data_IF_904480327151
#
_entry.id   IF_904480327151
#
_cell.length_a   1.000
_cell.length_b   1.000
_cell.length_c   1.000
_cell.angle_alpha   90.00
_cell.angle_beta   90.00
_cell.angle_gamma   90.00
#
_symmetry.space_group_name_H-M   'P 1'
#
loop_
_entity.id
_entity.type
_entity.pdbx_description
1 polymer ?
#
# COMPACT_ATOMS: atom_id res chain seq x y z
N UNK A 1 1.72 -7.89 14.86
CA UNK A 1 1.25 -6.01 15.08
C UNK A 1 1.77 -5.75 13.30
N UNK A 2 1.32 -5.35 12.22
CA UNK A 2 1.49 -5.14 11.02
C UNK A 2 2.49 -3.77 11.30
N UNK A 3 2.13 -2.77 12.21
CA UNK A 3 2.85 -1.83 12.17
C UNK A 3 3.80 -1.85 13.76
N UNK A 4 5.27 -1.72 13.52
CA UNK A 4 6.11 -1.64 14.55
C UNK A 4 6.40 -0.16 15.08
N UNK A 5 6.47 0.40 16.08
CA UNK A 5 7.09 1.60 16.61
C UNK A 5 8.41 1.54 16.39
N UNK A 6 8.83 2.22 15.52
CA UNK A 6 10.49 2.35 15.12
C UNK A 6 11.16 3.03 13.80
N UNK A 7 10.37 3.98 13.42
CA UNK A 7 11.27 5.14 12.75
C UNK A 7 11.35 6.37 13.33
N UNK A 8 10.18 7.80 14.05
CA UNK A 8 10.72 8.56 14.23
C UNK A 8 8.64 9.15 14.96
N UNK A 9 9.01 9.52 16.28
CA UNK A 9 7.45 10.20 16.86
C UNK A 9 8.33 11.17 17.73
N UNK A 10 7.86 12.92 17.10
CA UNK A 10 8.45 14.20 17.81
C UNK A 10 8.75 15.17 16.91
N UNK A 11 9.62 16.32 17.91
CA UNK A 11 9.72 17.62 16.75
C UNK A 11 10.90 17.27 16.34
N UNK A 12 11.12 17.08 14.71
CA UNK A 12 12.06 17.50 13.87
C UNK A 12 12.83 18.82 14.13
N UNK A 13 14.37 17.95 13.87
CA UNK A 13 14.94 19.94 13.58
C UNK A 13 14.59 21.25 13.08
N UNK A 14 13.45 20.73 12.22
CA UNK A 14 12.72 21.47 11.64
C UNK A 14 11.74 22.30 12.30
N UNK A 15 11.38 22.02 13.51
CA UNK A 15 10.51 22.52 14.44
C UNK A 15 9.53 21.86 14.36
N UNK A 16 8.73 21.22 13.58
CA UNK A 16 7.17 20.45 13.25
C UNK A 16 7.30 19.38 14.15
N UNK A 17 6.14 18.67 14.58
CA UNK A 17 6.05 17.65 15.21
C UNK A 17 5.87 16.63 13.92
N UNK A 18 6.35 15.61 13.85
CA UNK A 18 6.19 14.13 12.90
C UNK A 18 6.30 13.37 13.54
N UNK A 19 5.20 11.70 13.02
CA UNK A 19 5.18 10.45 13.60
C UNK A 19 5.33 9.92 12.42
N UNK A 20 6.55 8.83 12.22
CA UNK A 20 6.33 8.02 11.38
C UNK A 20 6.60 6.57 11.67
N UNK A 21 6.06 5.42 11.27
CA UNK A 21 5.95 3.88 11.49
C UNK A 21 6.72 3.19 10.14
N UNK A 22 7.23 1.69 10.69
CA UNK A 22 7.10 1.03 9.36
C UNK A 22 5.86 -0.09 9.89
N UNK A 23 5.83 -0.28 8.02
CA UNK A 23 4.35 -1.38 7.89
C UNK A 23 4.79 -2.50 7.47
N UNK A 24 4.36 -3.31 7.90
CA UNK A 24 4.56 -5.00 7.15
C UNK A 24 3.37 -5.34 7.53
N UNK A 25 2.82 -5.55 5.90
CA UNK A 25 1.79 -6.78 5.78
C UNK A 25 1.80 -7.98 4.35
N UNK A 26 0.99 -8.59 4.37
CA UNK A 26 0.97 -9.20 3.05
C UNK A 26 -0.31 -8.21 2.28
N UNK A 27 0.36 -8.38 1.02
CA UNK A 27 -0.82 -7.84 0.14
C UNK A 27 -2.20 -7.96 0.38
N UNK A 28 -2.44 -9.12 0.31
CA UNK A 28 -4.03 -9.88 0.47
C UNK A 28 -4.11 -9.37 2.00
N UNK A 29 -4.51 -8.45 2.73
CA UNK A 29 -4.73 -7.31 3.71
C UNK A 29 -5.92 -6.82 3.81
N UNK A 30 -6.79 -6.78 4.28
CA UNK A 30 -8.27 -5.93 3.91
C UNK A 30 -8.94 -5.94 3.11
N UNK A 31 -9.35 -4.56 2.84
CA UNK A 31 -9.69 -4.20 1.77
C UNK A 31 -8.40 -3.55 0.52
N UNK A 32 -8.45 -4.88 -0.75
CA UNK A 32 -7.26 -5.20 -1.52
C UNK A 32 -7.96 -5.13 -3.06
N UNK A 33 -6.82 -5.29 -3.85
CA UNK A 33 -7.08 -5.78 -5.63
C UNK A 33 -5.96 -6.90 -5.46
N UNK A 34 -6.57 -7.93 -6.49
CA UNK A 34 -5.76 -8.88 -6.92
C UNK A 34 -5.67 -7.82 -8.14
N UNK A 35 -4.43 -8.64 -8.64
CA UNK A 35 -3.18 -8.37 -9.91
C UNK A 35 -3.46 -9.31 -10.85
N UNK A 36 -4.18 -9.37 -12.10
CA UNK A 36 -4.51 -10.64 -12.68
C UNK A 36 -3.03 -11.68 -12.56
N UNK A 37 -1.94 -11.31 -12.23
CA UNK A 37 -1.08 -12.01 -12.02
C UNK A 37 -0.77 -13.30 -10.86
N UNK A 38 -1.58 -12.80 -9.79
CA UNK A 38 -2.14 -13.59 -8.28
C UNK A 38 -2.57 -14.87 -8.94
N UNK A 39 -3.36 -15.09 -9.88
CA UNK A 39 -3.95 -16.25 -10.42
C UNK A 39 -3.19 -17.03 -12.15
N UNK A 40 -2.89 -16.15 -12.65
CA UNK A 40 -2.30 -16.42 -14.24
C UNK A 40 -0.92 -15.95 -14.58
N UNK A 41 0.18 -16.71 -14.28
CA UNK A 41 1.34 -16.72 -14.44
C UNK A 41 1.43 -15.93 -15.46
N UNK A 42 2.46 -15.17 -15.99
CA UNK A 42 3.11 -14.11 -16.99
C UNK A 42 1.72 -13.16 -17.38
N UNK A 43 0.91 -12.80 -16.68
CA UNK A 43 0.07 -11.55 -16.40
C UNK A 43 0.29 -10.22 -16.12
N UNK A 44 -0.46 -9.33 -16.14
CA UNK A 44 -0.47 -7.45 -15.39
C UNK A 44 0.30 -8.23 -13.92
N UNK A 45 1.28 -7.67 -13.12
CA UNK A 45 1.32 -7.18 -12.05
C UNK A 45 0.60 -5.49 -11.66
N UNK A 46 0.77 -5.57 -10.29
CA UNK A 46 -0.22 -4.37 -10.02
C UNK A 46 -0.04 -2.98 -10.63
N UNK A 47 1.11 -2.88 -10.83
CA UNK A 47 2.01 -1.75 -11.55
C UNK A 47 2.01 -1.38 -13.59
N UNK A 48 1.58 -2.61 -13.62
CA UNK A 48 0.74 -2.60 -15.14
C UNK A 48 -0.31 -2.40 -15.60
N UNK A 49 -1.10 -2.76 -14.81
CA UNK A 49 -3.04 -2.04 -14.94
C UNK A 49 -2.91 -1.13 -15.00
N UNK A 50 -3.59 -0.24 -16.36
CA UNK A 50 -3.82 0.90 -16.90
C UNK A 50 -4.34 1.69 -15.76
N UNK A 51 -4.37 3.01 -15.77
CA UNK A 51 -5.19 3.30 -14.51
C UNK A 51 -7.04 3.59 -14.70
N UNK A 52 -6.86 3.73 -16.02
CA UNK A 52 -8.43 3.70 -16.40
C UNK A 52 -8.95 2.61 -16.15
N UNK A 53 -8.57 1.16 -15.80
CA UNK A 53 -9.53 0.08 -15.63
C UNK A 53 -9.38 0.27 -14.03
N UNK A 54 -8.83 0.87 -13.36
CA UNK A 54 -8.80 1.18 -11.98
C UNK A 54 -10.69 2.18 -11.48
N UNK A 55 -11.24 2.71 -12.08
CA UNK A 55 -12.42 3.53 -12.26
C UNK A 55 -13.57 3.02 -12.62
N UNK A 56 -14.60 3.67 -12.32
CA UNK A 56 -16.00 3.28 -13.00
C UNK A 56 -16.83 3.60 -12.31
N UNK A 57 -18.22 3.17 -12.70
CA UNK A 57 -19.52 3.35 -11.82
C UNK A 57 -19.30 1.88 -11.18
N UNK A 58 -19.94 1.86 -10.12
CA UNK A 58 -19.76 0.80 -9.07
C UNK A 58 -21.18 0.34 -9.19
N UNK A 59 -22.02 -0.83 -8.81
CA UNK A 59 -23.40 -0.75 -8.27
C UNK A 59 -23.67 -1.96 -7.26
#
# INVERSE_FOLDING_TARGET
MPFRYGTFVGVTPAGFYYEAFNFCAAEHGGTHLDAPVHFAKGKCTADQIPLGNLTGEAV
#
